data_IF_495721960078
#
_entry.id   IF_495721960078
#
_cell.length_a   1.000
_cell.length_b   1.000
_cell.length_c   1.000
_cell.angle_alpha   90.00
_cell.angle_beta   90.00
_cell.angle_gamma   90.00
#
_symmetry.space_group_name_H-M   'P 1'
#
loop_
_entity.id
_entity.type
_entity.pdbx_description
1 polymer ?
#
# COMPACT_ATOMS: atom_id res chain seq x y z
N UNK A 1 -24.08 39.71 -43.54
CA UNK A 1 -24.68 39.02 -42.49
C UNK A 1 -23.29 39.23 -41.54
N UNK A 2 -23.07 40.08 -40.35
CA UNK A 2 -22.43 40.07 -39.15
C UNK A 2 -22.34 38.84 -38.27
N UNK A 3 -21.74 38.24 -38.35
CA UNK A 3 -21.33 36.90 -37.45
C UNK A 3 -21.01 37.84 -36.31
N UNK A 4 -21.61 37.47 -35.51
CA UNK A 4 -21.24 38.65 -34.20
C UNK A 4 -19.84 37.56 -33.02
N UNK A 5 -18.78 38.41 -33.55
CA UNK A 5 -17.82 38.13 -32.60
C UNK A 5 -17.73 37.42 -31.03
N UNK A 6 -19.04 38.03 -30.54
CA UNK A 6 -19.07 37.56 -29.23
C UNK A 6 -19.45 36.41 -29.02
N UNK A 7 -20.40 35.85 -29.90
CA UNK A 7 -21.00 34.67 -29.74
C UNK A 7 -20.03 33.47 -30.42
N UNK A 8 -19.63 33.51 -30.82
CA UNK A 8 -18.10 32.46 -31.54
C UNK A 8 -16.97 32.38 -30.17
N UNK A 9 -16.82 33.66 -29.05
CA UNK A 9 -16.59 33.36 -27.64
C UNK A 9 -17.28 32.81 -27.16
N UNK A 10 -18.16 33.05 -26.55
CA UNK A 10 -19.10 32.41 -25.95
C UNK A 10 -19.36 31.08 -26.08
N UNK A 11 -19.33 30.17 -27.25
CA UNK A 11 -19.15 28.95 -28.12
C UNK A 11 -17.76 28.09 -27.86
N UNK A 12 -16.61 28.95 -28.01
CA UNK A 12 -15.68 28.34 -27.22
C UNK A 12 -15.56 28.51 -26.04
N UNK A 13 -16.02 29.33 -24.79
CA UNK A 13 -15.90 28.94 -23.83
C UNK A 13 -16.88 27.78 -23.41
N UNK A 14 -17.60 27.58 -23.55
CA UNK A 14 -19.01 26.74 -23.13
C UNK A 14 -17.92 25.43 -23.87
N UNK A 15 -17.45 25.29 -24.86
CA UNK A 15 -17.06 24.04 -25.42
C UNK A 15 -15.89 23.86 -24.22
N UNK A 16 -14.85 24.60 -23.85
CA UNK A 16 -13.75 24.18 -23.15
C UNK A 16 -14.39 23.65 -21.66
N UNK A 17 -15.39 24.23 -21.31
CA UNK A 17 -16.27 24.29 -19.96
C UNK A 17 -16.60 22.65 -20.00
N UNK A 18 -17.27 22.40 -21.56
CA UNK A 18 -17.88 21.26 -21.47
C UNK A 18 -16.68 20.42 -21.38
N UNK A 19 -15.27 20.23 -21.89
CA UNK A 19 -14.00 19.28 -21.82
C UNK A 19 -13.42 19.30 -20.52
N UNK A 20 -13.30 20.15 -19.85
CA UNK A 20 -13.34 20.59 -18.57
C UNK A 20 -14.21 19.33 -17.68
N UNK A 21 -15.37 19.33 -17.97
CA UNK A 21 -16.63 18.40 -17.22
C UNK A 21 -16.11 17.16 -17.53
N UNK A 22 -15.96 16.60 -18.95
CA UNK A 22 -15.54 15.52 -19.22
C UNK A 22 -14.43 14.62 -18.37
N UNK A 23 -13.52 15.64 -18.38
CA UNK A 23 -12.17 15.17 -17.50
C UNK A 23 -12.44 14.99 -15.86
N UNK A 24 -13.55 15.17 -15.47
CA UNK A 24 -14.02 14.47 -14.05
C UNK A 24 -14.39 13.16 -14.53
N UNK A 25 -13.55 12.36 -15.13
CA UNK A 25 -13.71 10.99 -14.75
C UNK A 25 -13.56 10.80 -13.70
N UNK A 26 -14.32 10.45 -12.74
CA UNK A 26 -14.82 9.90 -11.40
C UNK A 26 -13.36 8.90 -11.31
N UNK A 27 -12.20 9.31 -10.69
CA UNK A 27 -11.26 8.55 -9.86
C UNK A 27 -11.88 7.91 -9.02
N UNK A 28 -12.58 6.79 -9.49
CA UNK A 28 -12.84 5.74 -8.73
C UNK A 28 -11.53 4.83 -8.16
N UNK A 29 -11.54 5.09 -6.40
CA UNK A 29 -10.52 3.96 -6.11
C UNK A 29 -10.66 2.65 -6.44
N UNK A 30 -10.03 2.39 -7.74
CA UNK A 30 -9.75 0.97 -7.50
C UNK A 30 -9.91 0.39 -6.58
N UNK A 31 -10.08 -0.84 -6.14
CA UNK A 31 -10.04 -1.46 -4.78
C UNK A 31 -9.44 -2.85 -5.34
N UNK A 32 -7.91 -3.08 -5.09
CA UNK A 32 -6.66 -3.76 -5.28
C UNK A 32 -6.78 -4.99 -4.53
N UNK A 33 -7.32 -6.37 -4.95
CA UNK A 33 -7.11 -7.38 -4.19
C UNK A 33 -6.16 -8.16 -4.76
N UNK A 34 -5.31 -8.53 -2.83
CA UNK A 34 -4.01 -9.36 -3.35
C UNK A 34 -4.64 -11.03 -3.87
N UNK A 35 -3.91 -11.01 -4.79
CA UNK A 35 -4.24 -12.30 -5.79
C UNK A 35 -3.28 -13.28 -5.95
N UNK A 36 -2.99 -14.24 -5.56
CA UNK A 36 -1.80 -15.46 -6.06
C UNK A 36 -1.89 -16.07 -7.45
N UNK A 37 -0.87 -16.05 -7.87
CA UNK A 37 -0.81 -17.30 -9.08
C UNK A 37 -0.56 -18.40 -8.91
N UNK A 38 -0.20 -19.50 -9.97
CA UNK A 38 0.05 -21.09 -10.03
C UNK A 38 1.75 -20.98 -9.25
N UNK A 39 1.91 -20.18 -9.53
CA UNK A 39 3.37 -19.95 -8.99
C UNK A 39 3.56 -20.06 -8.12
N UNK A 40 3.06 -19.48 -6.68
CA UNK A 40 2.91 -19.54 -5.49
C UNK A 40 2.93 -17.62 -5.41
N UNK A 41 2.79 -16.77 -6.36
CA UNK A 41 3.47 -15.64 -6.08
C UNK A 41 2.39 -14.73 -6.09
N UNK A 42 2.59 -13.96 -4.58
CA UNK A 42 0.78 -12.73 -5.15
C UNK A 42 1.54 -11.52 -5.64
N UNK A 43 0.70 -10.79 -6.12
CA UNK A 43 0.11 -9.84 -6.99
C UNK A 43 -0.88 -8.83 -6.64
N UNK A 44 -1.07 -7.88 -7.43
CA UNK A 44 -2.49 -7.16 -7.27
C UNK A 44 -3.13 -6.97 -8.15
N UNK A 45 -4.93 -6.63 -8.32
CA UNK A 45 -5.53 -6.92 -9.63
C UNK A 45 -6.71 -5.92 -8.62
N UNK A 46 -7.45 -5.12 -10.01
CA UNK A 46 -8.36 -4.60 -10.03
C UNK A 46 -9.86 -5.72 -9.45
N UNK A 47 -10.96 -5.46 -10.05
CA UNK A 47 -12.00 -6.19 -9.77
C UNK A 47 -12.72 -7.05 -10.88
N UNK A 48 -12.22 -6.12 -12.15
CA UNK A 48 -11.98 -6.61 -13.68
C UNK A 48 -10.99 -7.13 -13.85
N UNK A 49 -10.63 -7.71 -13.10
CA UNK A 49 -9.23 -8.74 -12.80
C UNK A 49 -8.19 -8.60 -14.20
N UNK A 50 -8.35 -6.55 -14.19
CA UNK A 50 -6.85 -6.24 -14.83
C UNK A 50 -5.67 -6.21 -13.30
N UNK A 51 -4.20 -6.79 -13.42
CA UNK A 51 -3.05 -6.62 -12.97
C UNK A 51 -2.77 -5.36 -13.03
N UNK A 52 -2.62 -4.85 -11.75
CA UNK A 52 -1.75 -3.48 -11.63
C UNK A 52 -0.33 -4.37 -11.25
N UNK A 53 -0.60 -4.60 -9.94
CA UNK A 53 0.94 -5.32 -9.49
C UNK A 53 1.44 -6.54 -9.47
N UNK A 54 2.40 -6.38 -10.87
CA UNK A 54 2.52 -8.12 -11.01
C UNK A 54 2.91 -8.88 -10.21
N UNK A 55 2.93 -10.35 -9.82
CA UNK A 55 3.30 -11.15 -9.35
C UNK A 55 4.23 -11.55 -8.86
N UNK A 56 5.44 -11.10 -7.81
CA UNK A 56 6.49 -10.58 -7.65
C UNK A 56 7.11 -11.08 -6.25
N UNK A 57 5.78 -11.34 -4.89
CA UNK A 57 5.73 -11.34 -3.82
C UNK A 57 5.57 -13.12 -3.25
N UNK A 58 6.05 -13.21 -2.28
CA UNK A 58 6.10 -14.49 -1.33
C UNK A 58 4.62 -14.40 -0.72
N UNK A 59 4.50 -12.78 0.04
CA UNK A 59 3.38 -13.14 0.43
C UNK A 59 3.02 -11.73 0.48
N UNK A 60 1.35 -11.32 0.66
CA UNK A 60 0.74 -10.00 0.64
C UNK A 60 -0.59 -10.07 1.51
N UNK A 61 -1.20 -9.27 2.28
CA UNK A 61 -1.92 -9.13 2.75
C UNK A 61 -2.71 -7.75 1.71
N UNK A 62 -4.18 -8.12 1.67
CA UNK A 62 -5.05 -7.01 1.26
C UNK A 62 -5.09 -5.64 1.82
N UNK A 63 -5.28 -4.49 0.89
CA UNK A 63 -5.12 -3.05 1.20
C UNK A 63 -5.71 -3.21 2.51
N UNK A 64 -5.82 -1.61 3.34
CA UNK A 64 -6.31 -1.27 4.31
C UNK A 64 -5.82 0.31 4.46
N UNK A 65 -6.61 1.28 4.67
CA UNK A 65 -6.21 2.79 4.34
C UNK A 65 -5.44 2.95 3.50
N UNK A 66 -4.81 2.21 2.15
CA UNK A 66 -4.26 2.52 1.50
C UNK A 66 -2.85 1.89 1.23
N UNK A 67 -2.77 0.96 2.26
CA UNK A 67 -1.31 0.61 2.56
C UNK A 67 -1.48 -1.09 2.26
N UNK A 68 -0.55 -1.82 1.83
CA UNK A 68 -0.47 -3.12 2.19
C UNK A 68 0.79 -4.38 2.48
N UNK A 69 0.77 -4.92 3.34
CA UNK A 69 2.31 -5.43 3.77
C UNK A 69 2.30 -6.33 2.65
N UNK A 70 3.79 -6.56 2.25
CA UNK A 70 4.17 -7.68 1.20
C UNK A 70 5.28 -8.22 2.02
N UNK A 71 5.77 -9.30 1.32
CA UNK A 71 6.88 -10.28 2.08
C UNK A 71 7.76 -11.17 0.75
N UNK A 72 8.70 -10.71 0.58
CA UNK A 72 9.72 -11.55 -0.41
C UNK A 72 11.55 -11.90 0.19
N UNK A 73 11.56 -13.09 -0.04
CA UNK A 73 12.81 -13.20 0.56
C UNK A 73 12.66 -13.22 1.92
N UNK A 74 11.63 -13.89 2.55
CA UNK A 74 12.14 -13.77 4.19
C UNK A 74 12.12 -11.75 4.87
N UNK A 75 12.15 -10.98 3.84
CA UNK A 75 11.62 -9.44 3.93
C UNK A 75 10.71 -9.39 3.76
N UNK A 76 9.90 -7.96 4.58
CA UNK A 76 8.51 -7.10 4.50
C UNK A 76 9.08 -5.88 4.47
N UNK A 77 8.12 -5.30 3.24
CA UNK A 77 7.82 -3.78 3.27
C UNK A 77 6.35 -3.85 3.20
N UNK A 78 6.17 -2.40 2.86
CA UNK A 78 4.77 -1.73 2.57
C UNK A 78 4.66 -1.39 1.35
N UNK A 79 3.39 -1.18 0.79
CA UNK A 79 2.97 -0.32 -0.39
C UNK A 79 1.95 0.22 -0.29
N UNK A 80 2.15 1.40 -1.30
CA UNK A 80 0.62 2.18 -1.63
C UNK A 80 0.12 1.35 -2.66
N UNK A 81 -1.04 1.40 -3.47
CA UNK A 81 -2.11 0.97 -4.10
C UNK A 81 -1.18 1.35 -5.74
N UNK A 82 -0.17 2.29 -6.05
CA UNK A 82 0.47 2.20 -7.01
C UNK A 82 1.35 1.14 -6.89
N UNK A 83 1.44 0.60 -6.46
CA UNK A 83 2.59 -0.10 -6.08
C UNK A 83 3.91 0.15 -5.71
N UNK A 84 4.26 1.25 -5.11
CA UNK A 84 5.39 1.80 -4.49
C UNK A 84 5.22 1.56 -3.21
N UNK A 85 7.05 0.99 -2.68
CA UNK A 85 7.68 0.89 -1.72
C UNK A 85 7.31 2.15 -0.70
N UNK A 86 6.43 1.80 0.43
CA UNK A 86 6.65 3.68 1.64
C UNK A 86 7.45 2.81 2.25
N UNK A 87 8.02 1.88 2.99
CA UNK A 87 8.98 1.60 3.98
C UNK A 87 10.38 2.12 3.74
N UNK A 88 11.22 2.82 4.10
CA UNK A 88 12.52 2.88 3.53
C UNK A 88 13.74 1.62 3.71
N UNK A 89 13.27 0.80 4.70
CA UNK A 89 14.00 -0.49 5.23
C UNK A 89 13.06 -1.82 5.01
N UNK A 90 13.74 -2.92 4.51
CA UNK A 90 13.17 -4.01 4.65
C UNK A 90 13.26 -4.74 6.19
N UNK A 91 12.16 -5.03 6.45
CA UNK A 91 11.97 -5.77 7.80
C UNK A 91 11.60 -7.17 7.78
N UNK A 92 12.20 -7.83 9.04
CA UNK A 92 12.24 -9.00 9.66
C UNK A 92 10.75 -9.14 9.86
N UNK A 93 9.93 -8.48 10.05
CA UNK A 93 8.82 -8.27 10.55
C UNK A 93 7.97 -6.85 10.60
N UNK A 94 6.65 -6.89 10.60
CA UNK A 94 5.64 -5.97 10.27
C UNK A 94 4.48 -6.15 10.49
N UNK A 95 4.38 -5.67 12.24
CA UNK A 95 3.01 -6.01 12.83
C UNK A 95 1.55 -5.06 12.29
N UNK A 96 0.36 -5.00 12.77
CA UNK A 96 -0.59 -3.85 12.55
C UNK A 96 -0.36 -2.97 13.05
N UNK A 97 -1.20 -2.12 12.15
CA UNK A 97 -1.36 -0.50 12.61
C UNK A 97 -2.65 -0.31 13.78
N UNK A 98 -1.76 0.28 15.09
CA UNK A 98 -2.65 0.84 15.76
C UNK A 98 -2.63 2.07 16.11
N UNK A 99 -3.39 3.01 16.34
CA UNK A 99 -3.35 4.37 16.34
C UNK A 99 -2.42 4.87 15.48
N UNK A 100 -2.39 5.13 14.04
CA UNK A 100 -1.15 4.99 13.10
C UNK A 100 0.14 4.74 13.23
N UNK A 101 0.68 4.10 13.83
CA UNK A 101 1.78 3.19 14.11
C UNK A 101 1.65 1.49 13.93
N UNK A 102 2.93 0.97 13.54
CA UNK A 102 2.85 -0.43 13.35
C UNK A 102 4.50 -0.47 14.30
N UNK A 103 4.41 -1.65 14.77
CA UNK A 103 5.84 -2.33 15.49
C UNK A 103 5.94 -3.06 14.08
N UNK A 104 7.95 -2.39 14.00
CA UNK A 104 8.59 -3.50 12.72
C UNK A 104 9.68 -3.71 13.91
N UNK A 105 10.54 -5.28 13.60
CA UNK A 105 11.90 -5.28 13.72
C UNK A 105 12.46 -5.39 12.08
N UNK A 106 13.85 -5.02 12.33
CA UNK A 106 14.80 -5.44 11.64
C UNK A 106 16.18 -5.99 12.23
N UNK A 107 16.42 -7.23 11.53
CA UNK A 107 17.68 -8.14 11.79
C UNK A 107 17.29 -9.41 12.69
N UNK A 108 17.87 -10.40 12.95
CA UNK A 108 17.57 -11.78 13.41
C UNK A 108 17.05 -12.67 12.28
N UNK A 109 17.36 -13.90 12.80
CA UNK A 109 16.85 -15.37 11.95
C UNK A 109 15.34 -15.05 12.05
N UNK A 110 14.59 -15.28 11.53
CA UNK A 110 12.95 -15.96 11.24
C UNK A 110 12.62 -17.00 11.40
N UNK A 111 12.80 -17.68 12.64
CA UNK A 111 12.60 -18.48 12.86
C UNK A 111 10.55 -18.05 12.94
N UNK A 112 9.94 -18.84 12.47
CA UNK A 112 8.37 -19.13 12.78
C UNK A 112 8.16 -19.26 14.35
N UNK A 113 7.68 -18.02 14.92
CA UNK A 113 7.30 -18.97 16.29
C UNK A 113 6.13 -17.58 16.62
N UNK A 114 5.21 -17.64 16.20
CA UNK A 114 3.67 -16.97 16.59
C UNK A 114 3.55 -17.41 18.10
N UNK A 115 3.38 -15.99 18.82
CA UNK A 115 2.71 -16.10 20.13
C UNK A 115 1.72 -14.81 20.29
N UNK A 116 0.32 -16.22 19.83
CA UNK A 116 -0.84 -14.81 20.37
C UNK A 116 -0.67 -14.76 22.31
N UNK A 117 -1.23 -13.36 22.01
CA UNK A 117 -1.43 -13.30 23.56
C UNK A 117 -2.63 -12.55 23.94
N UNK A 118 -4.08 -12.94 24.31
CA UNK A 118 -4.41 -11.91 24.46
C UNK A 118 -4.41 -10.83 25.31
N UNK A 119 -4.60 -9.81 24.95
CA UNK A 119 -4.62 -8.55 25.36
C UNK A 119 -3.90 -7.61 25.16
N UNK A 120 -3.80 -6.18 24.50
CA UNK A 120 -2.95 -4.86 24.37
C UNK A 120 -1.69 -5.28 23.82
N UNK A 121 -1.15 -4.38 23.00
CA UNK A 121 0.52 -3.82 22.60
C UNK A 121 1.29 -4.82 23.54
N UNK A 122 1.38 -6.28 22.92
CA UNK A 122 2.29 -7.12 23.15
C UNK A 122 3.35 -7.14 21.85
N UNK A 123 4.73 -6.69 22.37
CA UNK A 123 5.80 -7.30 21.76
C UNK A 123 6.07 -8.84 22.39
N UNK A 124 6.14 -9.45 21.04
CA UNK A 124 5.83 -10.95 21.48
C UNK A 124 7.63 -11.12 21.87
N UNK A 125 7.68 -11.39 22.86
CA UNK A 125 9.01 -11.90 23.55
C UNK A 125 9.51 -13.11 22.33
N UNK A 126 10.42 -12.43 21.43
CA UNK A 126 11.61 -13.05 20.59
C UNK A 126 12.36 -14.05 21.77
N UNK A 127 12.43 -15.13 21.45
CA UNK A 127 13.86 -15.56 22.33
C UNK A 127 15.11 -14.50 22.10
N UNK A 128 15.30 -14.31 23.31
CA UNK A 128 17.11 -14.05 23.07
C UNK A 128 17.66 -13.76 22.40
N UNK A 129 18.54 -13.26 21.98
CA UNK A 129 19.68 -13.26 21.02
C UNK A 129 19.89 -13.78 19.38
N UNK A 130 19.15 -12.53 18.80
CA UNK A 130 19.10 -12.46 17.44
C UNK A 130 19.35 -11.22 16.85
N UNK A 131 20.06 -10.16 17.78
CA UNK A 131 20.49 -8.78 17.44
C UNK A 131 19.55 -8.14 16.31
N UNK A 132 17.65 -8.55 16.45
CA UNK A 132 16.60 -8.09 16.38
C UNK A 132 16.69 -6.57 16.58
N UNK A 133 16.51 -5.68 16.38
CA UNK A 133 16.42 -3.72 16.28
C UNK A 133 15.02 -3.79 16.22
N UNK A 134 14.05 -3.39 17.63
CA UNK A 134 12.58 -3.11 17.19
C UNK A 134 12.75 -1.45 16.84
N UNK A 135 11.36 -1.27 16.36
CA UNK A 135 11.19 0.09 15.74
C UNK A 135 9.55 0.64 15.63
N UNK A 136 8.89 1.73 15.42
CA UNK A 136 7.38 2.03 15.10
C UNK A 136 7.72 2.72 13.74
N UNK A 137 7.34 2.52 13.02
CA UNK A 137 6.62 3.19 12.06
C UNK A 137 5.41 3.51 11.79
N UNK A 138 5.66 5.18 11.13
CA UNK A 138 3.80 5.41 10.60
C UNK A 138 2.98 4.83 9.32
N UNK A 139 2.21 5.31 8.89
CA UNK A 139 1.20 4.95 7.90
C UNK A 139 2.17 5.47 6.41
N UNK A 140 3.00 6.25 6.86
CA UNK A 140 3.89 7.32 5.48
C UNK A 140 5.36 6.10 5.71
N UNK A 141 5.52 5.22 6.37
CA UNK A 141 6.47 3.97 6.74
C UNK A 141 7.90 4.60 6.89
N UNK A 142 7.60 6.02 7.46
CA UNK A 142 8.42 6.96 8.06
C UNK A 142 8.73 6.41 9.33
N UNK A 143 10.25 5.99 9.96
CA UNK A 143 10.31 5.63 11.60
C UNK A 143 10.36 6.78 12.49
N UNK A 144 9.43 6.30 13.27
CA UNK A 144 8.74 7.39 14.70
C UNK A 144 10.16 6.58 16.08
N UNK A 145 10.08 5.32 16.03
CA UNK A 145 11.28 5.52 17.21
C UNK A 145 12.01 4.00 16.94
N UNK A 146 12.83 3.98 17.26
CA UNK A 146 14.25 2.91 16.99
C UNK A 146 14.67 2.22 18.50
#
# INVERSE_FOLDING_TARGET
>A
MILNKKNMRNKKVILILCLLVLVSSSVQAQRLKAVQNEKGRYGFMTEDGTVVIKYKYDEATPFKDGIAKIGKDGKYSLINEDGEIITKRKYTYIGEFYNGVCPVAEGGNTKKGVMLTTGGLIGNKASSNTGEKWGLIDKTGKEILK
#
